data_IF_581761481523
#
_entry.id   IF_581761481523
#
_cell.length_a   1.000
_cell.length_b   1.000
_cell.length_c   1.000
_cell.angle_alpha   90.00
_cell.angle_beta   90.00
_cell.angle_gamma   90.00
#
_symmetry.space_group_name_H-M   'P 1'
#
loop_
_entity.id
_entity.type
_entity.pdbx_description
1 polymer ?
#
# COMPACT_ATOMS: atom_id res chain seq x y z
N UNK A 1 -56.59 -43.02 89.89
CA UNK A 1 -57.25 -42.03 89.01
C UNK A 1 -56.17 -40.97 88.71
N UNK A 2 -55.51 -41.23 87.69
CA UNK A 2 -54.67 -39.66 87.12
C UNK A 2 -54.89 -39.77 85.44
N UNK A 3 -55.12 -38.25 85.13
CA UNK A 3 -55.84 -38.00 83.92
C UNK A 3 -54.58 -38.02 82.82
N UNK A 4 -55.57 -38.50 81.68
CA UNK A 4 -54.65 -38.62 80.66
C UNK A 4 -54.47 -37.15 80.03
N UNK A 5 -53.25 -36.79 79.56
CA UNK A 5 -52.86 -35.89 78.66
C UNK A 5 -53.29 -35.66 76.77
N UNK A 6 -53.60 -34.93 76.82
CA UNK A 6 -54.27 -34.93 75.32
C UNK A 6 -53.24 -35.21 74.85
N UNK A 7 -53.00 -35.70 73.27
CA UNK A 7 -52.06 -35.32 72.08
C UNK A 7 -52.60 -34.50 70.95
N UNK A 8 -53.59 -33.29 71.43
CA UNK A 8 -54.26 -32.56 70.87
C UNK A 8 -53.31 -31.41 70.33
N UNK A 9 -51.76 -31.00 70.76
CA UNK A 9 -51.15 -29.68 70.44
C UNK A 9 -50.00 -30.29 69.44
N UNK A 10 -49.58 -31.43 68.96
CA UNK A 10 -48.35 -31.83 68.08
C UNK A 10 -49.04 -31.63 66.70
N UNK A 11 -50.47 -32.08 66.18
CA UNK A 11 -50.89 -31.76 64.96
C UNK A 11 -51.09 -30.61 64.30
N UNK A 12 -51.47 -29.49 65.06
CA UNK A 12 -51.88 -28.44 64.83
C UNK A 12 -50.61 -27.22 64.40
N UNK A 13 -49.24 -27.89 65.05
CA UNK A 13 -47.75 -26.72 64.75
C UNK A 13 -47.22 -27.53 63.78
N UNK A 14 -47.76 -28.86 63.30
CA UNK A 14 -46.92 -29.63 62.15
C UNK A 14 -47.89 -28.78 61.01
N UNK A 15 -48.95 -28.67 61.21
CA UNK A 15 -49.85 -28.66 60.14
C UNK A 15 -49.41 -27.17 59.75
N UNK A 16 -49.31 -26.27 60.72
CA UNK A 16 -48.83 -24.73 60.24
C UNK A 16 -47.60 -24.62 59.64
N UNK A 17 -46.36 -25.12 60.27
CA UNK A 17 -45.39 -25.19 59.52
C UNK A 17 -45.43 -25.99 58.35
N UNK A 18 -46.13 -26.85 57.85
CA UNK A 18 -46.45 -27.45 56.52
C UNK A 18 -46.93 -26.26 55.51
N UNK A 19 -47.89 -25.57 55.87
CA UNK A 19 -48.55 -24.76 55.40
C UNK A 19 -47.55 -23.41 54.68
N UNK A 20 -46.69 -22.91 55.96
CA UNK A 20 -45.76 -22.13 55.22
C UNK A 20 -44.72 -22.56 54.71
N UNK A 21 -44.34 -24.03 54.46
CA UNK A 21 -43.05 -24.47 53.33
C UNK A 21 -43.55 -24.16 52.16
N UNK A 22 -45.21 -24.83 51.59
CA UNK A 22 -45.85 -24.30 50.60
C UNK A 22 -46.28 -23.35 50.37
N UNK A 23 -46.19 -22.35 50.73
CA UNK A 23 -46.34 -20.85 50.52
C UNK A 23 -45.58 -20.00 50.04
N UNK A 24 -44.18 -20.78 51.03
CA UNK A 24 -42.93 -20.44 50.35
C UNK A 24 -42.28 -21.05 48.87
N UNK A 25 -42.46 -22.09 48.72
CA UNK A 25 -42.47 -22.25 47.68
C UNK A 25 -43.09 -22.20 46.16
N UNK A 26 -44.53 -21.51 46.63
CA UNK A 26 -45.20 -21.19 45.85
C UNK A 26 -45.00 -19.32 45.50
N UNK A 27 -44.58 -18.83 46.67
CA UNK A 27 -43.93 -17.31 46.05
C UNK A 27 -42.57 -17.38 45.34
N UNK A 28 -41.80 -18.05 45.59
CA UNK A 28 -40.62 -18.43 44.98
C UNK A 28 -40.40 -18.79 43.62
N UNK A 29 -41.29 -20.01 43.30
CA UNK A 29 -41.37 -20.53 41.30
C UNK A 29 -42.62 -19.23 41.20
N UNK A 30 -43.21 -18.50 41.71
CA UNK A 30 -43.69 -17.03 41.31
C UNK A 30 -42.71 -16.17 40.78
N UNK A 31 -42.13 -16.02 41.52
CA UNK A 31 -40.57 -15.24 41.51
C UNK A 31 -39.87 -15.29 40.48
N UNK A 32 -39.66 -16.70 40.18
CA UNK A 32 -38.86 -17.36 39.26
C UNK A 32 -39.39 -17.28 37.95
N UNK A 33 -40.93 -17.47 37.52
CA UNK A 33 -41.69 -17.00 36.92
C UNK A 33 -41.49 -15.99 36.02
N UNK A 34 -41.53 -15.14 37.12
CA UNK A 34 -41.76 -13.81 36.76
C UNK A 34 -40.83 -12.81 36.11
N UNK A 35 -39.28 -13.63 36.57
CA UNK A 35 -37.91 -13.19 36.38
C UNK A 35 -38.02 -12.68 34.85
N UNK A 36 -37.60 -11.67 34.60
CA UNK A 36 -37.67 -10.81 32.68
C UNK A 36 -36.72 -11.23 32.30
N UNK A 37 -35.20 -11.09 32.88
CA UNK A 37 -34.32 -11.27 32.49
C UNK A 37 -32.89 -11.92 33.56
N UNK A 38 -32.14 -12.66 33.35
CA UNK A 38 -30.72 -13.01 34.12
C UNK A 38 -30.37 -12.21 34.84
N UNK A 39 -30.94 -11.05 35.55
CA UNK A 39 -29.99 -10.36 36.50
C UNK A 39 -31.20 -10.58 37.40
N UNK A 40 -32.53 -10.42 37.54
CA UNK A 40 -33.77 -10.60 37.93
C UNK A 40 -33.73 -12.20 38.72
N UNK A 41 -33.29 -12.89 37.65
CA UNK A 41 -33.56 -14.03 37.83
C UNK A 41 -32.18 -14.52 39.26
N UNK A 42 -31.68 -14.17 38.92
CA UNK A 42 -29.93 -14.16 39.78
C UNK A 42 -30.61 -13.13 40.86
N UNK A 43 -31.11 -12.33 41.07
CA UNK A 43 -31.59 -11.70 42.14
C UNK A 43 -32.58 -12.48 43.13
N UNK A 44 -33.27 -13.29 42.89
CA UNK A 44 -34.07 -14.12 43.04
C UNK A 44 -33.17 -15.56 43.54
N UNK A 45 -32.98 -16.13 42.61
CA UNK A 45 -31.34 -16.98 43.22
C UNK A 45 -30.62 -16.65 44.57
N UNK A 46 -30.08 -15.54 44.39
CA UNK A 46 -29.30 -15.11 45.67
C UNK A 46 -30.29 -14.63 47.24
N UNK A 47 -31.98 -14.35 47.07
CA UNK A 47 -33.18 -14.26 47.66
C UNK A 47 -33.24 -15.42 48.18
N UNK A 48 -33.22 -16.46 47.38
CA UNK A 48 -33.53 -18.07 48.02
C UNK A 48 -32.12 -18.83 48.59
N UNK A 49 -31.49 -18.58 47.81
CA UNK A 49 -30.54 -19.70 47.70
C UNK A 49 -28.97 -19.46 48.58
N UNK A 50 -28.98 -17.92 48.40
CA UNK A 50 -27.54 -17.43 48.80
C UNK A 50 -27.76 -17.63 50.76
N UNK A 51 -26.33 -17.22 51.06
CA UNK A 51 -25.78 -17.19 52.46
C UNK A 51 -27.07 -16.68 53.17
N UNK A 52 -27.82 -16.02 53.22
CA UNK A 52 -29.28 -15.23 54.29
C UNK A 52 -30.69 -15.62 53.13
N UNK A 53 -30.18 -16.58 52.67
CA UNK A 53 -31.83 -16.45 51.75
C UNK A 53 -32.61 -16.73 52.06
N UNK A 54 -33.63 -17.23 52.12
CA UNK A 54 -34.87 -17.98 52.83
C UNK A 54 -34.93 -19.18 52.64
N UNK A 55 -34.55 -20.35 51.97
CA UNK A 55 -34.52 -21.60 51.95
C UNK A 55 -32.43 -22.32 52.67
N UNK A 56 -32.32 -21.47 52.31
CA UNK A 56 -30.71 -21.41 53.00
C UNK A 56 -30.77 -21.23 54.95
N UNK A 57 -31.95 -20.45 55.00
CA UNK A 57 -31.88 -19.59 56.61
C UNK A 57 -32.77 -20.94 56.58
N UNK A 58 -33.82 -21.77 56.53
CA UNK A 58 -34.64 -23.15 56.82
C UNK A 58 -33.59 -24.23 57.53
N UNK A 59 -32.35 -24.28 56.26
CA UNK A 59 -31.53 -25.34 56.25
C UNK A 59 -30.70 -25.48 57.67
N UNK A 60 -30.27 -23.75 57.41
CA UNK A 60 -29.32 -23.98 58.98
C UNK A 60 -30.44 -24.03 60.14
N UNK A 61 -31.36 -23.52 60.28
CA UNK A 61 -32.58 -23.61 61.40
C UNK A 61 -32.83 -24.79 61.24
N UNK A 62 -32.32 -25.61 60.76
CA UNK A 62 -32.41 -27.53 61.33
C UNK A 62 -31.24 -27.95 61.53
N UNK A 63 -30.05 -27.55 61.59
CA UNK A 63 -29.21 -27.52 63.21
C UNK A 63 -29.42 -27.57 64.35
N UNK A 64 -30.43 -26.86 65.13
CA UNK A 64 -30.83 -26.47 66.12
C UNK A 64 -31.86 -27.50 66.52
N UNK A 65 -32.63 -28.47 65.56
CA UNK A 65 -33.97 -29.45 65.93
C UNK A 65 -33.20 -30.54 66.33
N UNK A 66 -33.94 -31.26 67.31
CA UNK A 66 -33.91 -32.71 67.80
C UNK A 66 -34.03 -33.41 66.47
N UNK A 67 -33.24 -34.80 66.79
CA UNK A 67 -32.85 -35.84 65.81
C UNK A 67 -34.18 -36.24 65.15
N UNK A 68 -35.28 -36.10 65.93
CA UNK A 68 -36.98 -36.88 65.21
C UNK A 68 -37.43 -35.82 64.61
N UNK A 69 -37.43 -34.79 64.74
CA UNK A 69 -37.62 -32.92 64.03
C UNK A 69 -36.88 -33.44 62.48
N UNK A 70 -35.85 -33.51 62.95
CA UNK A 70 -34.61 -33.42 61.88
C UNK A 70 -35.38 -34.43 60.91
N UNK A 71 -35.42 -35.64 61.29
CA UNK A 71 -35.62 -36.86 60.66
C UNK A 71 -37.24 -36.51 59.69
N UNK A 72 -37.98 -35.62 59.96
CA UNK A 72 -39.26 -35.51 59.31
C UNK A 72 -39.50 -34.38 58.75
N UNK A 73 -38.91 -33.33 59.24
CA UNK A 73 -38.41 -32.12 58.61
C UNK A 73 -37.23 -31.88 57.06
N UNK A 74 -36.02 -32.95 57.35
CA UNK A 74 -35.44 -32.43 56.38
C UNK A 74 -35.64 -33.12 55.20
N UNK A 75 -35.95 -34.12 54.71
CA UNK A 75 -36.92 -34.43 53.53
C UNK A 75 -37.53 -33.41 52.63
N UNK A 76 -38.54 -32.42 53.64
CA UNK A 76 -39.20 -31.64 52.98
C UNK A 76 -38.27 -30.44 52.57
N UNK A 77 -37.23 -29.80 53.44
CA UNK A 77 -36.62 -29.08 53.10
C UNK A 77 -35.39 -28.93 51.67
N UNK A 78 -35.18 -30.24 51.77
CA UNK A 78 -34.57 -30.67 50.73
C UNK A 78 -34.99 -30.74 49.43
N UNK A 79 -36.48 -31.31 49.44
CA UNK A 79 -37.16 -31.40 48.47
C UNK A 79 -37.58 -30.00 47.66
N UNK A 80 -37.81 -29.02 48.82
CA UNK A 80 -37.97 -27.66 48.43
C UNK A 80 -36.54 -27.05 47.57
N UNK A 81 -35.70 -27.00 48.26
CA UNK A 81 -34.10 -26.60 47.86
C UNK A 81 -33.99 -27.22 46.45
N UNK A 82 -34.43 -28.45 45.87
CA UNK A 82 -34.51 -28.77 44.52
C UNK A 82 -35.33 -28.64 43.89
N UNK A 83 -36.61 -28.03 44.11
CA UNK A 83 -37.82 -27.86 43.27
C UNK A 83 -37.44 -26.70 42.98
N UNK A 84 -36.82 -25.68 43.79
CA UNK A 84 -36.22 -24.00 43.40
C UNK A 84 -34.58 -24.19 42.52
N UNK A 85 -33.84 -24.99 42.68
CA UNK A 85 -33.24 -24.79 41.51
C UNK A 85 -32.90 -25.44 40.77
N UNK A 86 -34.11 -26.09 40.53
CA UNK A 86 -35.02 -27.36 38.84
C UNK A 86 -35.29 -25.86 38.32
N UNK A 87 -36.30 -25.31 39.32
CA UNK A 87 -36.86 -24.27 38.67
C UNK A 87 -36.71 -22.96 37.89
N UNK A 88 -35.05 -23.11 38.67
CA UNK A 88 -34.31 -22.01 38.13
C UNK A 88 -33.00 -21.98 37.04
N UNK A 89 -32.66 -23.17 36.91
CA UNK A 89 -31.99 -23.85 35.86
C UNK A 89 -32.97 -24.18 34.76
N UNK A 90 -34.32 -23.95 34.65
CA UNK A 90 -35.28 -24.10 33.42
C UNK A 90 -35.36 -22.65 33.10
N UNK A 91 -35.67 -22.33 33.98
CA UNK A 91 -35.71 -20.48 33.65
C UNK A 91 -34.57 -19.81 33.28
N UNK A 92 -33.31 -20.30 33.98
CA UNK A 92 -32.68 -19.93 32.83
C UNK A 92 -32.15 -20.27 31.60
N UNK A 93 -32.15 -21.22 31.25
CA UNK A 93 -32.11 -21.52 29.67
C UNK A 93 -33.25 -21.36 28.88
N UNK A 94 -34.55 -20.81 29.27
CA UNK A 94 -35.33 -20.40 28.28
C UNK A 94 -34.89 -18.32 28.35
N UNK A 95 -34.57 -17.92 29.37
CA UNK A 95 -33.83 -16.59 29.37
C UNK A 95 -32.98 -16.87 28.67
N UNK A 96 -31.54 -17.55 28.49
CA UNK A 96 -30.69 -18.03 27.98
C UNK A 96 -30.73 -17.94 26.40
N UNK A 97 -31.54 -18.57 26.11
CA UNK A 97 -32.38 -18.89 24.37
C UNK A 97 -32.94 -17.78 23.92
N UNK A 98 -33.73 -16.76 24.88
CA UNK A 98 -34.34 -15.47 24.33
C UNK A 98 -33.40 -14.48 24.02
N UNK A 99 -32.43 -14.33 25.15
CA UNK A 99 -31.21 -13.41 25.00
C UNK A 99 -30.54 -13.86 23.88
N UNK A 100 -30.04 -14.90 23.23
CA UNK A 100 -29.42 -14.99 22.05
C UNK A 100 -30.20 -15.16 20.71
N UNK A 101 -31.60 -15.10 21.04
CA UNK A 101 -31.78 -15.08 20.11
C UNK A 101 -32.48 -13.47 19.73
N UNK A 102 -32.56 -12.80 20.60
CA UNK A 102 -32.69 -11.05 20.29
C UNK A 102 -31.47 -10.04 20.29
N UNK A 103 -30.29 -11.08 20.58
CA UNK A 103 -28.58 -10.95 19.66
C UNK A 103 -28.74 -11.27 18.37
N UNK A 104 -29.11 -12.57 18.14
CA UNK A 104 -28.95 -12.95 16.88
C UNK A 104 -29.47 -12.16 15.76
N UNK A 105 -30.85 -11.85 16.01
CA UNK A 105 -31.92 -10.71 15.36
C UNK A 105 -31.08 -9.68 15.27
N UNK A 106 -30.13 -9.03 16.29
CA UNK A 106 -30.23 -7.76 16.03
C UNK A 106 -28.71 -7.29 15.34
N UNK A 107 -27.65 -8.80 15.58
CA UNK A 107 -26.79 -8.67 14.62
C UNK A 107 -26.78 -9.82 12.73
N UNK A 108 -28.25 -9.42 12.68
CA UNK A 108 -28.65 -10.03 10.80
C UNK A 108 -28.01 -8.91 10.24
N UNK A 109 -27.05 -9.13 9.41
CA UNK A 109 -26.51 -8.54 8.48
C UNK A 109 -27.67 -9.04 6.74
N UNK A 110 -27.65 -7.94 6.11
CA UNK A 110 -28.59 -7.64 4.75
C UNK A 110 -27.36 -8.44 4.27
N UNK A 111 -27.35 -9.97 4.08
CA UNK A 111 -26.55 -10.10 2.19
C UNK A 111 -27.38 -10.07 0.80
N UNK A 112 -27.68 -9.22 0.98
CA UNK A 112 -28.72 -9.23 -0.39
C UNK A 112 -27.59 -7.82 -0.99
N UNK A 113 -27.55 -7.21 -0.05
CA UNK A 113 -26.52 -6.01 -0.95
C UNK A 113 -25.14 -6.09 -1.41
N UNK A 114 -24.98 -6.28 -2.71
CA UNK A 114 -23.30 -6.48 -3.12
C UNK A 114 -22.45 -5.86 -2.12
N UNK A 115 -21.53 -6.25 -2.32
CA UNK A 115 -19.81 -6.17 -1.64
C UNK A 115 -19.98 -5.30 -2.30
N UNK A 116 -18.83 -4.40 -0.91
CA UNK A 116 -18.41 -3.09 -1.50
C UNK A 116 -17.28 -3.70 -2.26
N UNK A 117 -17.23 -2.88 -3.71
CA UNK A 117 -16.11 -3.08 -4.67
C UNK A 117 -14.13 -3.13 -4.27
N UNK A 118 -13.81 -4.31 -3.90
CA UNK A 118 -12.80 -4.04 -3.73
C UNK A 118 -11.47 -3.39 -4.80
N UNK A 119 -11.18 -2.52 -4.16
CA UNK A 119 -10.06 -1.47 -4.26
C UNK A 119 -8.99 -2.19 -5.51
N UNK A 120 -9.20 -2.18 -6.68
CA UNK A 120 -8.17 -3.08 -7.29
C UNK A 120 -6.60 -1.68 -7.48
N UNK A 121 -5.35 -2.55 -6.51
CA UNK A 121 -3.89 -1.50 -7.41
C UNK A 121 -4.34 -1.56 -8.96
N UNK A 122 -3.55 -0.47 -8.95
CA UNK A 122 -2.79 0.82 -10.59
C UNK A 122 -1.72 0.38 -10.39
N UNK A 123 -0.70 0.76 -11.86
CA UNK A 123 -0.07 1.02 -11.98
C UNK A 123 0.69 2.81 -12.07
N UNK A 124 1.61 2.99 -11.51
CA UNK A 124 1.59 4.64 -11.50
C UNK A 124 1.71 5.23 -12.90
N UNK A 125 1.74 6.12 -13.79
CA UNK A 125 1.91 6.60 -14.60
C UNK A 125 3.34 6.16 -15.02
N UNK A 126 4.34 6.90 -14.36
CA UNK A 126 5.94 6.91 -14.02
C UNK A 126 6.23 5.39 -14.75
N UNK A 127 6.21 4.17 -14.11
CA UNK A 127 6.48 3.06 -14.22
C UNK A 127 5.49 2.54 -15.50
N UNK A 128 4.16 2.74 -15.85
CA UNK A 128 3.60 2.27 -17.28
C UNK A 128 4.75 2.91 -18.36
N UNK A 129 4.96 3.99 -18.12
CA UNK A 129 5.77 4.70 -19.26
C UNK A 129 7.43 4.55 -18.97
N UNK A 130 7.76 4.06 -18.01
CA UNK A 130 8.82 3.22 -17.91
C UNK A 130 9.07 2.30 -18.72
N UNK A 131 8.02 0.94 -18.14
CA UNK A 131 7.78 -0.13 -19.09
C UNK A 131 7.69 -0.04 -20.64
N UNK A 132 7.07 1.10 -20.99
CA UNK A 132 6.97 1.19 -22.60
C UNK A 132 8.54 1.58 -23.13
N UNK A 133 8.66 2.57 -22.56
CA UNK A 133 10.60 2.93 -23.07
C UNK A 133 11.52 1.75 -23.28
N UNK A 134 10.96 1.01 -22.38
CA UNK A 134 11.74 -0.30 -22.14
C UNK A 134 11.49 -1.45 -23.10
N UNK A 135 10.13 -1.36 -23.57
CA UNK A 135 9.95 -2.14 -24.54
C UNK A 135 10.23 -1.81 -25.77
N UNK A 136 10.39 -0.43 -25.99
CA UNK A 136 10.61 -0.34 -27.37
C UNK A 136 11.70 -0.12 -27.71
N UNK A 137 12.86 0.67 -26.93
CA UNK A 137 14.19 0.37 -27.12
C UNK A 137 14.59 -0.93 -27.11
N UNK A 138 14.03 -1.94 -26.22
CA UNK A 138 14.21 -3.49 -26.42
C UNK A 138 14.19 -3.74 -27.79
N UNK A 139 13.15 -4.08 -28.38
CA UNK A 139 13.07 -4.36 -30.01
C UNK A 139 13.19 -3.50 -30.95
N UNK A 140 14.39 -2.06 -30.62
CA UNK A 140 15.41 -1.61 -31.32
C UNK A 140 16.71 -2.26 -30.56
N UNK A 141 16.52 -3.57 -29.79
CA UNK A 141 17.86 -4.35 -29.61
C UNK A 141 18.86 -3.70 -28.41
N UNK A 142 18.27 -2.62 -27.76
CA UNK A 142 19.09 -2.45 -26.56
C UNK A 142 18.66 -2.97 -25.33
N UNK A 143 19.50 -3.53 -24.60
CA UNK A 143 19.45 -4.58 -23.20
C UNK A 143 19.61 -3.40 -22.44
N UNK A 144 19.06 -3.44 -21.23
CA UNK A 144 18.58 -2.62 -19.64
C UNK A 144 19.97 -3.02 -18.75
N UNK A 145 20.47 -1.77 -18.42
CA UNK A 145 21.71 -2.05 -17.59
C UNK A 145 21.29 -0.99 -15.99
N UNK A 146 21.65 -1.75 -14.97
CA UNK A 146 21.31 -0.75 -13.53
C UNK A 146 22.50 -0.54 -13.12
N UNK A 147 22.06 0.60 -11.97
CA UNK A 147 23.28 1.04 -11.36
C UNK A 147 22.90 1.54 -9.94
N UNK A 148 23.74 1.68 -8.71
CA UNK A 148 23.24 2.51 -8.17
C UNK A 148 23.12 3.62 -8.20
N UNK A 149 22.35 4.28 -6.93
CA UNK A 149 21.42 5.63 -6.92
C UNK A 149 22.90 6.80 -6.07
N UNK A 150 23.23 6.02 -5.58
CA UNK A 150 24.31 6.33 -4.78
C UNK A 150 25.52 6.41 -5.38
N UNK A 151 26.50 7.54 -5.90
CA UNK A 151 27.28 7.45 -6.51
C UNK A 151 28.84 8.21 -6.10
N UNK A 152 30.16 8.35 -6.53
CA UNK A 152 31.13 9.00 -6.39
C UNK A 152 31.22 9.70 -7.35
N UNK A 153 32.89 10.63 -7.11
CA UNK A 153 32.18 11.73 -8.21
C UNK A 153 33.11 11.37 -9.60
N UNK A 154 34.19 10.42 -9.29
CA UNK A 154 34.32 9.84 -10.67
C UNK A 154 33.16 9.49 -11.30
N UNK A 155 32.00 8.56 -11.43
CA UNK A 155 31.11 7.93 -12.15
C UNK A 155 30.05 9.34 -12.40
N UNK A 156 30.01 9.89 -11.76
CA UNK A 156 28.99 11.01 -11.73
C UNK A 156 29.42 12.12 -12.58
N UNK A 157 31.04 12.80 -12.57
CA UNK A 157 31.02 13.58 -13.09
C UNK A 157 32.75 13.95 -13.84
N UNK A 158 33.31 13.01 -13.15
CA UNK A 158 34.94 13.17 -13.99
C UNK A 158 35.19 12.37 -14.94
N UNK A 159 34.37 11.04 -14.77
CA UNK A 159 34.10 10.22 -15.74
C UNK A 159 33.78 10.77 -17.26
N UNK A 160 32.68 11.60 -16.67
CA UNK A 160 31.71 12.39 -18.29
C UNK A 160 32.03 13.74 -18.46
N UNK A 161 33.33 13.82 -17.98
CA UNK A 161 34.37 14.81 -18.45
C UNK A 161 33.81 16.54 -17.50
N UNK A 162 33.00 16.13 -16.73
CA UNK A 162 32.68 17.68 -16.43
C UNK A 162 34.19 18.36 -15.49
N UNK A 163 34.58 19.29 -15.90
CA UNK A 163 35.60 19.94 -14.90
C UNK A 163 35.41 20.19 -14.08
N UNK A 164 36.22 20.38 -12.78
CA UNK A 164 36.23 20.70 -10.97
C UNK A 164 35.59 21.31 -10.98
N UNK A 165 35.18 22.78 -11.56
CA UNK A 165 34.49 23.96 -11.06
C UNK A 165 33.25 24.64 -12.22
N UNK A 166 32.74 23.07 -12.14
CA UNK A 166 31.42 23.17 -13.59
C UNK A 166 30.62 23.09 -12.14
N UNK A 167 29.31 24.36 -12.73
CA UNK A 167 28.19 24.09 -11.79
C UNK A 167 27.59 23.63 -11.04
N UNK A 168 27.27 21.97 -12.02
CA UNK A 168 26.46 20.83 -11.60
C UNK A 168 27.28 20.54 -10.49
N UNK A 169 28.49 20.59 -10.06
CA UNK A 169 29.14 20.22 -8.64
C UNK A 169 29.07 20.64 -7.63
N UNK A 170 28.14 21.97 -7.77
CA UNK A 170 28.15 22.85 -6.37
C UNK A 170 26.76 22.40 -5.66
N UNK A 171 27.22 22.88 -4.04
CA UNK A 171 25.87 21.61 -3.22
C UNK A 171 24.59 22.73 -3.55
N UNK A 172 24.31 23.55 -4.47
CA UNK A 172 22.68 23.81 -4.59
C UNK A 172 22.24 23.03 -5.75
N UNK A 173 23.05 22.58 -6.49
CA UNK A 173 22.17 21.75 -7.88
C UNK A 173 22.47 19.86 -7.58
N UNK A 174 23.31 19.71 -6.57
CA UNK A 174 23.67 18.59 -5.96
C UNK A 174 23.38 17.64 -4.85
N UNK A 175 22.57 16.66 -4.45
CA UNK A 175 22.47 15.94 -2.93
C UNK A 175 23.62 15.46 -2.84
N UNK A 176 24.75 16.22 -1.75
CA UNK A 176 26.10 15.56 -0.90
C UNK A 176 26.05 14.80 0.08
N UNK A 177 26.50 13.44 0.27
CA UNK A 177 26.48 13.15 1.69
C UNK A 177 27.61 13.77 2.28
N UNK A 178 27.53 13.52 3.96
CA UNK A 178 28.79 14.60 4.60
C UNK A 178 29.84 13.42 4.20
N UNK A 179 30.76 13.92 4.43
CA UNK A 179 32.54 13.73 3.84
C UNK A 179 32.86 12.24 4.50
N UNK A 180 33.32 11.03 3.93
CA UNK A 180 33.94 10.01 4.83
C UNK A 180 35.40 10.50 5.61
N UNK A 181 36.03 9.49 5.98
CA UNK A 181 37.32 9.52 6.95
C UNK A 181 38.04 10.22 6.46
N UNK A 182 38.41 9.93 4.87
CA UNK A 182 39.58 10.62 3.74
C UNK A 182 39.02 11.97 3.23
N UNK A 183 37.68 12.49 3.86
CA UNK A 183 37.27 13.62 3.14
C UNK A 183 36.48 13.59 1.80
N UNK A 184 36.20 12.16 1.36
CA UNK A 184 35.59 12.11 -0.19
C UNK A 184 34.03 12.25 0.37
N UNK A 185 33.29 12.79 -0.44
CA UNK A 185 32.04 12.62 -0.76
C UNK A 185 31.13 11.87 -1.75
N UNK A 186 30.00 11.07 -0.91
CA UNK A 186 29.35 10.87 -2.27
C UNK A 186 27.86 11.82 -2.64
N UNK A 187 27.87 11.27 -3.43
CA UNK A 187 26.25 12.25 -4.34
C UNK A 187 24.58 11.17 -5.09
N UNK A 188 23.94 11.39 -4.45
CA UNK A 188 22.80 11.28 -5.03
C UNK A 188 23.28 11.41 -6.61
N UNK A 189 22.90 10.48 -7.35
CA UNK A 189 23.61 10.39 -8.95
C UNK A 189 22.16 11.75 -9.93
N UNK A 190 22.88 12.46 -10.74
CA UNK A 190 22.29 13.61 -10.73
C UNK A 190 21.44 13.20 -12.54
N UNK A 191 21.88 12.09 -12.97
CA UNK A 191 21.68 11.59 -14.17
C UNK A 191 21.51 9.93 -13.96
N UNK A 192 21.31 9.30 -14.86
CA UNK A 192 21.87 7.72 -15.33
C UNK A 192 23.19 7.44 -15.91
N UNK A 193 24.15 8.41 -16.43
CA UNK A 193 24.99 8.13 -16.91
C UNK A 193 26.14 7.94 -16.27
N UNK A 194 26.17 7.74 -15.25
CA UNK A 194 26.92 6.65 -14.21
C UNK A 194 26.93 5.41 -14.45
N UNK A 195 25.90 4.92 -14.91
CA UNK A 195 25.78 3.58 -15.48
C UNK A 195 26.19 2.95 -16.70
N UNK A 196 26.47 4.20 -17.79
CA UNK A 196 27.19 3.64 -18.99
C UNK A 196 28.50 4.02 -18.58
N UNK A 197 29.01 4.48 -17.56
CA UNK A 197 30.19 4.90 -17.21
C UNK A 197 30.92 3.63 -16.77
N UNK A 198 29.99 2.83 -15.49
CA UNK A 198 30.33 1.64 -15.33
C UNK A 198 30.23 0.53 -16.47
N UNK A 199 28.93 0.95 -17.62
CA UNK A 199 28.79 -0.60 -18.30
C UNK A 199 30.32 -0.07 -19.50
N UNK A 200 30.64 0.85 -19.97
CA UNK A 200 31.98 0.89 -20.65
C UNK A 200 33.01 0.55 -20.09
N UNK A 201 33.34 0.55 -18.68
CA UNK A 201 34.68 0.06 -17.99
C UNK A 201 35.01 -1.68 -17.98
N UNK A 202 32.80 -2.07 -17.89
CA UNK A 202 33.16 -3.02 -17.55
C UNK A 202 33.00 -4.21 -18.56
N UNK A 203 33.07 -4.14 -19.59
CA UNK A 203 32.33 -4.76 -21.06
C UNK A 203 32.95 -4.20 -21.99
N UNK A 204 33.74 -5.23 -23.13
CA UNK A 204 34.25 -4.36 -23.88
C UNK A 204 32.81 -4.50 -25.01
N UNK A 205 33.17 -3.26 -26.30
CA UNK A 205 32.14 -3.09 -27.20
C UNK A 205 32.32 -3.97 -27.94
N UNK A 206 31.03 -4.29 -28.84
CA UNK A 206 29.82 -3.30 -29.29
C UNK A 206 28.98 -3.23 -28.13
N UNK A 207 28.58 -1.84 -27.33
CA UNK A 207 27.39 -2.12 -26.14
C UNK A 207 26.24 -1.22 -27.34
N UNK A 208 25.32 -1.54 -26.71
CA UNK A 208 23.66 -1.31 -26.63
C UNK A 208 22.72 -0.94 -26.07
N UNK A 209 22.87 -0.42 -24.84
CA UNK A 209 22.15 -0.22 -23.67
C UNK A 209 21.11 0.87 -23.73
N UNK A 210 19.86 0.67 -22.49
CA UNK A 210 19.62 1.97 -21.95
C UNK A 210 19.57 1.80 -20.64
N UNK A 211 19.66 3.11 -19.65
CA UNK A 211 20.28 2.58 -18.03
C UNK A 211 18.61 3.89 -17.74
N UNK A 212 17.57 3.05 -17.41
CA UNK A 212 16.41 3.57 -16.34
C UNK A 212 16.78 3.91 -15.33
N UNK A 213 16.36 4.56 -14.65
CA UNK A 213 16.01 4.76 -12.99
C UNK A 213 16.13 6.14 -12.52
N UNK A 214 16.26 6.29 -10.97
CA UNK A 214 15.68 7.65 -10.71
C UNK A 214 17.05 8.54 -10.65
N UNK A 215 16.74 10.10 -10.63
CA UNK A 215 18.04 10.51 -10.63
C UNK A 215 17.49 11.70 -9.44
N UNK A 216 18.25 12.75 -9.01
CA UNK A 216 18.16 13.97 -8.02
C UNK A 216 18.94 14.93 -8.30
N UNK A 217 17.94 16.20 -8.19
CA UNK A 217 18.82 17.53 -8.26
C UNK A 217 17.87 18.26 -7.30
N UNK A 218 18.53 19.51 -6.74
CA UNK A 218 18.01 20.43 -5.89
C UNK A 218 17.16 21.21 -6.58
N UNK A 219 16.33 20.98 -7.23
CA UNK A 219 15.53 21.29 -8.50
C UNK A 219 13.94 21.41 -7.32
N UNK A 220 12.76 22.18 -7.63
CA UNK A 220 11.63 22.06 -7.24
C UNK A 220 10.75 23.34 -7.76
N UNK A 221 10.02 22.93 -8.84
CA UNK A 221 9.01 23.88 -9.29
C UNK A 221 8.17 22.74 -10.16
N UNK A 222 7.10 23.41 -11.12
CA UNK A 222 5.93 22.88 -11.83
C UNK A 222 6.99 21.76 -12.69
N UNK A 223 7.65 21.75 -13.18
CA UNK A 223 8.81 21.17 -14.17
C UNK A 223 9.76 19.97 -13.59
N UNK A 224 9.72 20.60 -12.38
CA UNK A 224 11.01 19.96 -11.88
C UNK A 224 10.60 19.62 -10.52
N UNK A 225 11.18 18.41 -10.00
CA UNK A 225 11.15 17.31 -8.63
C UNK A 225 12.53 17.06 -8.03
N UNK A 226 12.89 17.33 -6.73
CA UNK A 226 14.06 16.78 -6.51
C UNK A 226 14.57 15.66 -7.15
N UNK A 227 13.57 14.59 -7.18
CA UNK A 227 13.62 13.14 -7.44
C UNK A 227 12.84 12.77 -8.45
N UNK A 228 13.44 12.50 -9.82
CA UNK A 228 12.52 11.89 -11.45
C UNK A 228 13.16 11.26 -11.85
N UNK A 229 12.24 10.26 -12.85
CA UNK A 229 13.09 9.42 -13.32
C UNK A 229 13.57 9.54 -14.82
N UNK A 230 14.68 9.61 -15.12
CA UNK A 230 15.47 9.53 -16.55
C UNK A 230 15.79 7.73 -17.22
N UNK A 231 15.62 7.97 -18.62
CA UNK A 231 16.42 6.67 -19.12
C UNK A 231 16.94 7.29 -20.21
N UNK A 232 18.60 6.96 -19.51
CA UNK A 232 19.20 7.07 -21.01
C UNK A 232 20.12 6.02 -21.50
N UNK A 233 20.38 6.33 -22.79
CA UNK A 233 20.61 5.16 -23.80
C UNK A 233 22.01 5.72 -24.69
N UNK A 234 23.12 4.80 -24.53
CA UNK A 234 24.59 4.80 -24.40
C UNK A 234 24.42 3.82 -25.94
N UNK A 235 25.22 4.37 -26.91
CA UNK A 235 25.35 3.06 -28.45
C UNK A 235 26.95 3.22 -28.60
N UNK A 236 28.06 2.18 -28.35
CA UNK A 236 28.74 1.99 -28.65
C UNK A 236 29.47 0.96 -29.50
N UNK A 237 30.39 1.43 -30.93
CA UNK A 237 29.95 0.37 -32.13
C UNK A 237 31.43 1.12 -32.80
N UNK A 238 32.21 0.49 -34.11
CA UNK A 238 33.40 1.06 -35.11
C UNK A 238 32.62 2.09 -35.75
N UNK A 239 31.74 2.34 -36.25
CA UNK A 239 30.90 3.12 -37.42
C UNK A 239 29.74 3.78 -36.64
N UNK A 240 29.61 4.73 -35.51
CA UNK A 240 28.70 5.37 -35.45
C UNK A 240 28.61 6.28 -35.64
N UNK A 241 27.70 7.02 -36.06
CA UNK A 241 27.65 8.57 -36.26
C UNK A 241 26.02 9.25 -36.16
N UNK A 242 26.19 10.35 -36.26
CA UNK A 242 24.61 11.27 -35.86
C UNK A 242 23.85 10.85 -36.86
N UNK A 243 23.44 10.25 -38.09
CA UNK A 243 22.52 9.70 -38.33
C UNK A 243 21.40 8.48 -37.82
N UNK A 244 22.79 7.69 -37.03
CA UNK A 244 22.54 6.33 -36.31
C UNK A 244 21.85 7.47 -34.99
N UNK A 245 22.20 8.05 -34.23
CA UNK A 245 21.18 8.71 -33.36
C UNK A 245 20.14 9.71 -33.69
N UNK A 246 20.25 10.30 -34.75
CA UNK A 246 19.09 10.81 -35.17
C UNK A 246 18.05 9.63 -35.66
N UNK A 247 18.22 8.60 -35.91
CA UNK A 247 17.07 7.26 -36.68
C UNK A 247 16.89 6.88 -35.15
N UNK A 248 17.52 6.83 -34.59
CA UNK A 248 17.21 5.96 -33.03
C UNK A 248 16.04 7.04 -32.08
N UNK A 249 16.46 8.17 -32.17
CA UNK A 249 15.22 9.47 -31.99
C UNK A 249 14.26 9.21 -32.17
N UNK A 250 14.37 9.55 -33.52
CA UNK A 250 12.81 9.93 -34.32
C UNK A 250 12.13 8.48 -34.79
N UNK A 251 12.64 7.20 -34.49
CA UNK A 251 11.70 6.21 -34.48
C UNK A 251 11.23 5.87 -32.99
N UNK A 252 11.81 6.12 -32.00
CA UNK A 252 11.42 5.89 -30.65
C UNK A 252 10.32 6.67 -30.37
N UNK A 253 10.41 8.51 -30.91
CA UNK A 253 9.42 9.39 -30.76
C UNK A 253 8.29 9.26 -31.36
N UNK A 254 8.33 8.35 -32.64
CA UNK A 254 7.38 7.84 -32.94
C UNK A 254 6.61 6.96 -32.94
N UNK A 255 7.18 6.07 -31.98
CA UNK A 255 7.09 4.79 -31.58
C UNK A 255 5.59 5.18 -30.35
N UNK A 256 6.70 5.74 -29.16
CA UNK A 256 6.14 6.76 -27.94
C UNK A 256 4.82 7.47 -28.20
N UNK A 257 4.44 8.27 -29.41
CA UNK A 257 3.26 9.44 -29.39
C UNK A 257 2.46 8.15 -30.21
N UNK A 258 2.51 7.47 -30.68
CA UNK A 258 1.62 6.91 -31.68
C UNK A 258 1.40 7.46 -33.04
N UNK A 259 2.29 8.21 -33.13
CA UNK A 259 2.37 9.24 -34.26
C UNK A 259 2.89 9.33 -35.36
N UNK A 260 2.59 8.81 -36.73
CA UNK A 260 3.11 9.22 -38.03
C UNK A 260 3.73 10.41 -38.42
N UNK A 261 4.98 10.41 -38.68
CA UNK A 261 5.61 11.38 -39.42
C UNK A 261 5.78 12.77 -38.67
N UNK A 262 6.32 12.15 -37.38
CA UNK A 262 6.55 13.46 -36.41
C UNK A 262 7.45 14.03 -37.01
N UNK A 263 7.34 15.31 -36.85
CA UNK A 263 8.65 15.68 -37.53
C UNK A 263 9.47 16.85 -36.31
N UNK A 264 10.89 15.99 -36.49
CA UNK A 264 11.92 16.32 -35.36
C UNK A 264 13.14 17.63 -36.13
N UNK A 265 13.65 18.21 -35.05
CA UNK A 265 14.78 19.06 -35.41
C UNK A 265 15.61 18.96 -34.31
N UNK A 266 17.62 18.82 -34.54
CA UNK A 266 18.03 18.91 -33.63
C UNK A 266 18.47 20.52 -33.57
N UNK A 267 18.92 21.09 -31.95
CA UNK A 267 19.56 22.05 -31.83
C UNK A 267 20.61 21.73 -31.47
N UNK A 268 22.09 22.27 -31.70
CA UNK A 268 23.27 22.55 -31.23
C UNK A 268 23.10 22.96 -29.89
N UNK A 269 23.47 22.04 -29.06
CA UNK A 269 24.06 22.13 -27.30
C UNK A 269 24.95 22.40 -27.26
N UNK A 270 25.11 22.46 -25.79
CA UNK A 270 26.74 22.14 -25.24
C UNK A 270 26.61 20.68 -24.00
N UNK A 271 26.77 19.48 -24.18
CA UNK A 271 27.27 18.99 -22.63
C UNK A 271 28.68 18.45 -22.44
N UNK A 272 28.98 18.14 -21.81
CA UNK A 272 30.28 17.57 -21.05
C UNK A 272 30.93 17.07 -21.74
N UNK A 273 29.81 16.07 -21.60
CA UNK A 273 30.03 14.33 -22.10
C UNK A 273 30.01 13.92 -24.02
N UNK A 274 29.40 14.95 -24.05
CA UNK A 274 29.01 14.65 -25.88
C UNK A 274 29.49 15.59 -26.14
N UNK A 275 30.00 15.36 -28.24
CA UNK A 275 30.58 16.46 -28.73
C UNK A 275 30.65 15.73 -30.60
N UNK A 276 29.72 16.21 -31.05
CA UNK A 276 28.69 17.06 -30.97
C UNK A 276 27.47 16.98 -29.98
N UNK A 277 27.23 18.22 -29.61
CA UNK A 277 25.99 17.42 -28.48
C UNK A 277 24.37 18.42 -28.93
N UNK A 278 23.30 18.17 -29.18
CA UNK A 278 21.86 18.67 -29.65
C UNK A 278 21.29 18.12 -28.68
N UNK A 279 20.44 19.25 -28.80
CA UNK A 279 18.52 19.10 -27.89
C UNK A 279 17.92 18.69 -29.03
N UNK A 280 16.81 18.31 -29.55
CA UNK A 280 15.82 17.45 -30.25
C UNK A 280 14.54 17.95 -29.76
N UNK A 281 13.57 18.92 -30.61
CA UNK A 281 12.17 19.11 -30.13
C UNK A 281 11.74 18.62 -31.04
N UNK A 282 10.19 18.24 -31.28
CA UNK A 282 9.18 17.37 -31.48
C UNK A 282 8.25 18.78 -32.14
N UNK A 283 7.66 18.66 -33.17
CA UNK A 283 7.04 19.56 -33.59
C UNK A 283 5.08 18.96 -33.04
N UNK A 284 5.04 20.20 -32.38
CA UNK A 284 3.71 20.02 -31.26
C UNK A 284 2.65 21.86 -32.05
N UNK A 285 1.33 21.31 -31.49
CA UNK A 285 0.46 22.08 -31.45
C UNK A 285 -0.28 22.43 -29.80
N UNK A 286 -0.25 23.46 -29.24
CA UNK A 286 -0.25 24.51 -28.10
C UNK A 286 -1.35 24.84 -27.58
N UNK A 287 -2.35 25.13 -28.75
CA UNK A 287 -3.20 26.15 -28.84
C UNK A 287 -4.58 25.56 -28.54
N UNK A 288 -4.77 24.29 -28.35
CA UNK A 288 -5.96 24.00 -27.34
C UNK A 288 -5.95 23.81 -26.01
N UNK A 289 -5.21 24.12 -25.28
CA UNK A 289 -4.84 23.72 -24.20
C UNK A 289 -4.45 21.67 -23.75
N UNK A 290 -4.52 21.06 -24.92
CA UNK A 290 -3.35 19.85 -24.74
C UNK A 290 -2.98 19.92 -25.55
N UNK A 291 -1.64 19.52 -25.46
CA UNK A 291 -0.52 19.67 -26.75
C UNK A 291 -0.99 18.22 -27.57
N UNK A 292 -0.18 19.04 -28.82
CA UNK A 292 -1.14 17.73 -29.83
C UNK A 292 0.31 17.70 -30.53
N UNK A 293 1.03 16.13 -30.42
CA UNK A 293 2.46 15.81 -30.71
C UNK A 293 2.02 15.55 -32.47
N UNK A 294 3.05 16.24 -33.60
CA UNK A 294 2.75 16.20 -34.68
C UNK A 294 2.47 16.95 -35.40
N UNK A 295 1.52 17.92 -34.66
CA UNK A 295 0.80 18.92 -35.19
C UNK A 295 1.03 20.41 -35.12
N UNK A 296 0.45 21.30 -35.99
CA UNK A 296 0.80 22.89 -35.60
C UNK A 296 2.39 23.08 -35.92
N UNK A 297 2.80 24.07 -35.26
CA UNK A 297 3.86 24.85 -35.26
C UNK A 297 4.57 25.26 -34.18
N UNK A 298 4.25 24.78 -33.52
CA UNK A 298 5.02 24.82 -32.12
C UNK A 298 6.51 24.16 -32.01
N UNK A 299 7.29 24.04 -30.88
CA UNK A 299 8.26 23.19 -30.81
C UNK A 299 8.37 23.00 -29.61
N UNK A 300 8.87 21.24 -29.05
CA UNK A 300 8.64 20.92 -27.81
C UNK A 300 10.19 20.33 -27.59
N UNK A 301 11.29 20.65 -26.70
CA UNK A 301 12.44 20.06 -26.47
C UNK A 301 11.68 18.81 -25.80
N UNK A 302 12.22 17.58 -25.93
CA UNK A 302 11.83 16.17 -25.29
C UNK A 302 13.12 15.32 -24.82
N UNK A 303 14.27 15.69 -25.47
CA UNK A 303 15.81 14.86 -25.09
C UNK A 303 17.15 15.95 -25.59
N UNK A 304 17.82 15.90 -24.55
CA UNK A 304 19.39 15.87 -25.19
C UNK A 304 20.04 14.91 -25.40
N UNK A 305 21.30 14.93 -26.02
CA UNK A 305 21.66 13.52 -27.03
C UNK A 305 23.00 14.68 -27.77
N UNK A 306 23.67 13.54 -28.36
CA UNK A 306 24.88 13.60 -28.78
C UNK A 306 26.48 12.62 -29.47
N UNK A 307 27.42 12.95 -29.91
CA UNK A 307 28.13 12.01 -29.99
C UNK A 307 29.03 11.52 -28.41
N UNK A 308 29.20 10.72 -28.19
CA UNK A 308 30.24 10.70 -27.01
C UNK A 308 31.47 11.27 -26.98
N UNK A 309 31.86 12.07 -26.21
CA UNK A 309 32.91 12.60 -25.79
C UNK A 309 34.34 11.91 -26.16
N UNK A 310 35.42 12.34 -26.62
CA UNK A 310 36.82 11.42 -26.89
C UNK A 310 37.13 11.08 -25.42
N UNK A 311 37.16 12.18 -24.41
CA UNK A 311 37.68 12.35 -23.27
C UNK A 311 36.74 11.53 -22.41
N UNK A 312 35.15 10.84 -22.55
CA UNK A 312 34.58 9.91 -21.95
C UNK A 312 34.91 8.63 -22.46
N UNK A 313 35.18 8.32 -23.51
CA UNK A 313 35.79 6.75 -23.85
C UNK A 313 37.28 6.67 -23.15
N UNK A 314 37.94 7.64 -22.95
CA UNK A 314 39.23 7.53 -22.32
C UNK A 314 39.41 7.30 -20.93
N UNK A 315 38.16 8.13 -20.49
CA UNK A 315 38.45 8.00 -19.26
C UNK A 315 37.97 6.31 -18.75
N UNK A 316 37.11 6.05 -19.90
CA UNK A 316 36.47 4.64 -19.54
C UNK A 316 37.48 3.62 -20.78
N UNK A 317 38.79 3.96 -20.49
CA UNK A 317 39.61 2.92 -21.01
C UNK A 317 38.99 2.73 -22.38
N UNK A 318 38.35 2.95 -23.43
CA UNK A 318 38.23 3.13 -24.77
C UNK A 318 39.12 3.74 -24.98
N UNK A 319 39.29 3.37 -26.60
CA UNK A 319 40.15 3.86 -27.19
C UNK A 319 38.94 4.57 -28.27
N UNK A 320 39.85 6.19 -28.61
CA UNK A 320 38.86 6.58 -29.25
C UNK A 320 38.58 6.52 -30.61
N UNK A 321 39.73 6.39 -31.10
CA UNK A 321 40.25 6.16 -32.58
C UNK A 321 40.03 4.77 -33.76
N UNK A 322 39.68 3.99 -32.16
CA UNK A 322 38.80 2.45 -32.90
C UNK A 322 37.28 2.87 -32.38
N UNK A 323 36.76 3.50 -31.23
CA UNK A 323 35.54 3.46 -30.95
C UNK A 323 34.90 4.83 -31.27
N UNK A 324 33.74 4.17 -31.37
CA UNK A 324 32.41 5.39 -31.67
C UNK A 324 31.48 5.37 -30.81
N UNK A 325 30.74 6.44 -30.41
CA UNK A 325 29.42 6.09 -30.39
C UNK A 325 28.09 7.22 -29.51
N UNK A 326 26.87 7.13 -29.66
CA UNK A 326 26.20 8.48 -29.13
C UNK A 326 25.69 7.99 -28.04
N UNK A 327 24.97 9.51 -27.04
CA UNK A 327 24.17 9.04 -25.80
C UNK A 327 23.49 9.49 -26.16
N UNK A 328 21.81 9.48 -25.00
CA UNK A 328 21.08 10.46 -25.21
C UNK A 328 19.84 10.10 -23.89
N UNK A 329 19.43 11.37 -23.06
CA UNK A 329 18.58 11.27 -21.96
C UNK A 329 17.32 11.80 -21.92
N UNK A 330 16.06 11.13 -21.66
CA UNK A 330 14.81 11.32 -21.62
C UNK A 330 14.10 11.19 -20.24
N UNK A 331 13.68 12.38 -19.77
CA UNK A 331 12.80 12.41 -18.60
C UNK A 331 11.65 11.61 -18.98
N UNK A 332 11.47 10.49 -18.33
CA UNK A 332 10.45 9.77 -17.91
C UNK A 332 8.99 10.30 -17.57
N UNK A 333 9.33 10.91 -16.37
CA UNK A 333 7.96 11.98 -15.94
C UNK A 333 7.60 13.23 -16.43
N UNK A 334 8.80 13.67 -17.37
CA UNK A 334 8.17 14.80 -18.35
C UNK A 334 7.43 14.13 -19.50
N UNK A 335 7.70 13.04 -20.11
CA UNK A 335 7.23 12.31 -21.53
C UNK A 335 5.96 11.82 -21.02
N UNK A 336 5.83 11.15 -19.65
CA UNK A 336 4.55 11.21 -19.08
C UNK A 336 3.12 12.10 -19.19
N UNK A 337 4.09 13.42 -18.53
CA UNK A 337 3.32 14.29 -18.82
C UNK A 337 2.35 14.97 -20.03
N UNK A 338 3.23 14.67 -21.25
CA UNK A 338 3.03 14.98 -22.31
C UNK A 338 2.01 14.41 -23.06
N UNK A 339 2.29 12.93 -22.52
CA UNK A 339 1.55 11.84 -23.53
C UNK A 339 0.42 11.50 -22.61
N UNK A 340 0.12 12.01 -21.55
CA UNK A 340 -1.61 11.92 -20.59
C UNK A 340 -2.13 13.14 -20.28
N UNK A 341 -1.44 14.16 -20.64
CA UNK A 341 -1.72 15.31 -20.49
C UNK A 341 -2.12 16.01 -18.97
N UNK A 342 -1.07 15.37 -18.28
CA UNK A 342 -0.54 15.69 -16.84
C UNK A 342 -0.17 17.55 -16.81
N UNK A 343 -1.03 18.26 -16.11
CA UNK A 343 -0.93 19.13 -15.46
C UNK A 343 0.43 19.92 -14.83
N UNK A 344 1.07 19.04 -13.82
CA UNK A 344 2.17 19.36 -12.59
C UNK A 344 2.56 18.17 -12.54
N UNK A 345 4.22 18.15 -12.88
CA UNK A 345 4.60 17.07 -12.01
C UNK A 345 4.86 16.66 -10.66
N UNK A 346 4.59 17.67 -10.21
CA UNK A 346 4.43 17.48 -8.57
C UNK A 346 3.27 16.70 -8.49
N UNK A 347 2.57 16.27 -9.11
CA UNK A 347 1.05 15.55 -8.62
C UNK A 347 1.26 14.24 -8.61
N UNK A 348 2.48 13.34 -9.49
CA UNK A 348 2.63 12.50 -9.49
C UNK A 348 3.61 11.95 -8.00
N UNK A 349 4.10 12.68 -7.57
CA UNK A 349 4.41 12.43 -6.51
C UNK A 349 3.60 13.32 -4.96
N UNK A 350 2.69 13.48 -5.43
CA UNK A 350 1.85 13.75 -3.77
C UNK A 350 1.64 12.77 -3.09
N UNK A 351 1.48 11.54 -3.75
CA UNK A 351 0.68 10.67 -3.14
C UNK A 351 -0.79 10.62 -3.12
N UNK A 352 -1.51 11.90 -3.76
CA UNK A 352 -3.17 11.77 -3.63
C UNK A 352 -3.30 10.27 -4.07
N UNK A 353 -4.67 9.47 -3.66
CA UNK A 353 -5.60 8.86 -4.04
C UNK A 353 -6.57 8.85 -5.51
N UNK A 354 -6.87 9.99 -5.50
CA UNK A 354 -7.79 10.43 -6.43
C UNK A 354 -7.23 10.72 -7.49
N UNK A 355 -5.86 11.30 -7.61
CA UNK A 355 -5.13 11.60 -8.38
C UNK A 355 -4.45 10.13 -9.32
N UNK A 356 -4.08 9.25 -8.33
CA UNK A 356 -3.97 7.58 -8.32
C UNK A 356 -5.04 6.92 -9.38
N UNK A 357 -6.21 7.01 -8.13
CA UNK A 357 -7.40 6.59 -9.39
C UNK A 357 -7.66 7.21 -10.68
N UNK A 358 -7.59 8.33 -10.78
CA UNK A 358 -7.59 9.11 -12.25
C UNK A 358 -6.72 8.43 -13.21
N UNK A 359 -5.22 8.37 -12.97
CA UNK A 359 -4.24 8.75 -13.85
C UNK A 359 -3.76 7.36 -13.90
N UNK A 360 -4.03 6.13 -12.85
CA UNK A 360 -3.80 5.06 -12.55
C UNK A 360 -3.85 4.21 -13.78
N UNK A 361 -2.82 3.01 -14.24
CA UNK A 361 -2.82 2.11 -14.78
C UNK A 361 -3.66 0.46 -14.72
N UNK A 362 -4.37 -0.60 -15.53
CA UNK A 362 -4.43 -1.51 -14.86
C UNK A 362 -2.98 -2.38 -14.91
N UNK A 363 -2.69 -3.54 -14.02
CA UNK A 363 -1.44 -3.98 -14.14
C UNK A 363 -1.13 -5.12 -15.17
N UNK A 364 -2.63 -5.19 -15.45
CA UNK A 364 -2.67 -6.65 -16.89
C UNK A 364 -2.94 -5.74 -17.92
N UNK A 365 -2.96 -4.29 -18.04
CA UNK A 365 -3.15 -3.52 -19.25
C UNK A 365 -2.10 -3.99 -20.63
N UNK A 366 -2.15 -4.25 -21.47
CA UNK A 366 -1.04 -4.95 -22.78
C UNK A 366 -0.30 -3.64 -22.73
N UNK A 367 0.71 -3.89 -22.77
CA UNK A 367 1.84 -2.42 -23.58
C UNK A 367 1.65 -1.97 -24.81
N UNK A 368 0.83 -0.58 -25.15
CA UNK A 368 1.11 -0.75 -26.90
C UNK A 368 1.48 -1.48 -27.91
N UNK A 369 1.05 -1.91 -29.02
CA UNK A 369 1.61 -3.19 -29.46
C UNK A 369 2.48 -2.63 -30.40
N UNK A 370 4.17 -2.59 -30.29
CA UNK A 370 5.14 -2.27 -30.40
C UNK A 370 5.17 -2.52 -32.07
N UNK A 371 4.59 -3.45 -32.98
CA UNK A 371 3.98 -3.58 -34.52
C UNK A 371 3.31 -3.14 -34.95
N UNK A 372 2.51 -1.99 -34.33
CA UNK A 372 1.67 -1.22 -34.91
C UNK A 372 2.24 -0.54 -35.92
N UNK A 373 1.86 -1.43 -37.16
CA UNK A 373 2.20 -0.51 -38.87
C UNK A 373 3.24 -0.44 -39.66
N UNK A 374 4.26 -1.21 -39.46
CA UNK A 374 4.44 -0.92 -40.53
C UNK A 374 4.24 -0.95 -41.90
N UNK A 375 2.93 -0.29 -42.64
CA UNK A 375 2.68 -0.87 -43.66
C UNK A 375 2.72 0.18 -44.83
#
# INVERSE_FOLDING_TARGET
MGPSLSRKGRGDQDDLAMSDLSALEADLLTAIAAAADLNALEAVRVGALGKSGSVSALLKAMGGLSPDERRERGPLVNALRDTIQAAIAERRAVLEAAALEAQLQAERLDLTLPSPPRRRGSLHPTLRVMDEMIAIFAEMGFAVAEGPDIEDDFHNFTALNFPPKHPAREMHDTFFFQPDENGERKVLRTHTSPVQVRTMMGQKPPIRIIAPGRTYRCDSDQTHTPMFHQVEGLVIDKAIHMGHLKWTLDTFVSRFFEAEGVTTRFRPHHFPFTEPSAEMDIQCDRSGGQIKIGQGTDWLEVVGCGMVHPNVLRNCGLDPDEWQGFAFGFGVDRLGMLKYGMPDLRDMFASDVRWLEHYGFSPFAPLPPLTARAG
#
